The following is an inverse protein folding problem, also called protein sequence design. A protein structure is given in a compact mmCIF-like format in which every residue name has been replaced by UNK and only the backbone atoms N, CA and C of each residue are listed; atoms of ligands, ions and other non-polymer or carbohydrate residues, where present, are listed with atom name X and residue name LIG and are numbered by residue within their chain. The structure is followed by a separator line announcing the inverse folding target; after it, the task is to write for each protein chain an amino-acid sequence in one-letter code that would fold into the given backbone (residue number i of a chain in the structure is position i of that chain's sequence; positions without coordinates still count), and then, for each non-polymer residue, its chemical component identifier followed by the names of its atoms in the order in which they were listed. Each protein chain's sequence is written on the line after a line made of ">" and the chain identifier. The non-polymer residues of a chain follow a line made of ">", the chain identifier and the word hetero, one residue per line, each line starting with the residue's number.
data_IF_653153722825
#
_entry.id   IF_653153722825
#
_cell.length_a   1.000
_cell.length_b   1.000
_cell.length_c   1.000
_cell.angle_alpha   90.00
_cell.angle_beta   90.00
_cell.angle_gamma   90.00
#
_symmetry.space_group_name_H-M   'P 1'
#
loop_
_entity.id
_entity.type
_entity.pdbx_description
1 polymer ?
#
# COMPACT_ATOMS: atom_id res chain seq x y z
N UNK A 1 8.79 -9.77 -16.77
CA UNK A 1 8.03 -8.55 -17.16
C UNK A 1 7.00 -8.65 -18.08
N UNK A 2 7.41 -9.10 -19.09
CA UNK A 2 6.07 -9.18 -20.58
C UNK A 2 4.84 -9.95 -20.02
N UNK A 3 5.26 -10.80 -19.34
CA UNK A 3 3.85 -11.95 -18.68
C UNK A 3 2.95 -11.00 -17.82
N UNK A 4 3.49 -10.29 -16.99
CA UNK A 4 3.21 -9.37 -15.74
C UNK A 4 2.58 -8.31 -16.33
N UNK A 5 3.21 -7.77 -17.52
CA UNK A 5 2.37 -6.69 -18.32
C UNK A 5 1.23 -7.13 -18.71
N UNK A 6 1.03 -8.35 -19.42
CA UNK A 6 -0.21 -8.26 -19.69
C UNK A 6 -1.44 -8.71 -19.00
N UNK A 7 -0.67 -8.99 -18.08
CA UNK A 7 -1.83 -9.58 -16.91
C UNK A 7 -2.26 -8.00 -16.41
N UNK A 8 -1.41 -6.99 -16.46
CA UNK A 8 -1.82 -6.03 -15.84
C UNK A 8 -2.99 -5.20 -16.87
N UNK A 9 -2.63 -5.24 -18.31
CA UNK A 9 -3.15 -4.24 -19.57
C UNK A 9 -4.58 -5.53 -19.40
N UNK A 10 -4.61 -6.81 -18.90
CA UNK A 10 -6.09 -7.60 -18.98
C UNK A 10 -6.88 -6.73 -18.15
N UNK A 11 -6.18 -6.79 -16.80
CA UNK A 11 -6.73 -6.02 -15.53
C UNK A 11 -7.64 -4.92 -16.08
N UNK A 12 -6.85 -4.07 -16.57
CA UNK A 12 -7.69 -2.29 -17.19
C UNK A 12 -8.34 -2.57 -18.16
N UNK A 13 -8.16 -4.06 -18.98
CA UNK A 13 -9.42 -3.90 -19.82
C UNK A 13 -10.66 -4.42 -19.21
N UNK A 14 -10.78 -5.07 -18.15
CA UNK A 14 -11.65 -5.14 -17.26
C UNK A 14 -12.22 -4.80 -16.67
N UNK A 15 -11.64 -3.21 -16.29
CA UNK A 15 -12.22 -2.23 -15.43
C UNK A 15 -12.98 -1.51 -16.64
N UNK A 16 -12.20 -1.29 -17.72
CA UNK A 16 -12.33 -0.61 -19.01
C UNK A 16 -14.20 -0.82 -19.23
N UNK A 17 -14.36 -2.26 -19.13
CA UNK A 17 -15.93 -2.83 -19.78
C UNK A 17 -17.34 -2.74 -18.58
N UNK A 18 -16.33 -2.41 -17.55
CA UNK A 18 -17.10 -1.42 -16.01
C UNK A 18 -17.88 -0.82 -16.28
N UNK A 19 -16.46 0.42 -16.24
CA UNK A 19 -16.78 1.21 -16.67
C UNK A 19 -17.77 1.94 -18.19
N UNK A 20 -17.73 1.24 -18.79
CA UNK A 20 -18.78 0.97 -19.96
C UNK A 20 -19.92 0.54 -19.83
N UNK A 21 -19.96 -0.38 -18.93
CA UNK A 21 -21.76 0.19 -18.75
C UNK A 21 -21.80 1.14 -17.66
N UNK A 22 -21.62 1.50 -16.77
CA UNK A 22 -21.78 2.55 -16.23
C UNK A 22 -21.93 3.70 -16.63
N UNK A 23 -21.17 4.23 -17.78
CA UNK A 23 -21.49 5.34 -18.90
C UNK A 23 -22.65 4.99 -19.23
N UNK A 24 -22.98 3.52 -19.87
CA UNK A 24 -24.18 3.59 -21.08
C UNK A 24 -25.33 3.38 -20.18
N UNK A 25 -25.31 3.18 -18.93
CA UNK A 25 -26.42 3.32 -18.13
C UNK A 25 -26.52 4.29 -17.27
N UNK A 26 -25.59 5.36 -17.80
CA UNK A 26 -25.99 7.06 -16.92
C UNK A 26 -25.72 7.07 -15.67
N UNK A 27 -24.38 6.49 -15.20
CA UNK A 27 -24.86 5.85 -13.43
C UNK A 27 -22.89 6.02 -13.51
N UNK A 28 -22.14 6.34 -14.10
CA UNK A 28 -20.82 6.62 -14.01
C UNK A 28 -20.66 8.10 -12.97
N UNK A 29 -21.29 8.96 -13.71
CA UNK A 29 -20.83 10.22 -12.79
C UNK A 29 -21.51 9.80 -11.43
N UNK A 30 -22.36 9.59 -10.89
CA UNK A 30 -22.76 9.38 -9.10
C UNK A 30 -22.10 7.94 -8.87
N UNK A 31 -21.15 6.94 -9.34
CA UNK A 31 -20.67 6.14 -8.95
C UNK A 31 -19.18 6.75 -8.24
N UNK A 32 -19.16 6.32 -7.03
CA UNK A 32 -17.85 6.89 -6.53
C UNK A 32 -16.76 5.01 -6.63
N UNK A 33 -15.80 5.57 -7.59
CA UNK A 33 -14.53 4.52 -7.71
C UNK A 33 -12.99 4.98 -6.52
N UNK A 34 -12.76 3.64 -6.47
CA UNK A 34 -11.64 3.53 -5.28
C UNK A 34 -10.95 2.51 -6.68
N UNK A 35 -9.73 3.25 -6.84
CA UNK A 35 -8.87 1.69 -7.52
C UNK A 35 -7.53 2.10 -6.92
N UNK A 36 -6.83 0.94 -6.47
CA UNK A 36 -5.71 0.67 -5.30
C UNK A 36 -4.91 -0.53 -5.85
N UNK A 37 -3.71 -0.92 -5.39
CA UNK A 37 -3.13 -2.27 -4.92
C UNK A 37 -3.30 -2.42 -3.63
N UNK A 38 -3.12 -3.69 -3.09
CA UNK A 38 -3.07 -4.04 -1.92
C UNK A 38 -1.72 -3.64 -0.88
N UNK A 39 -0.85 -3.99 -1.66
CA UNK A 39 0.81 -3.70 -1.13
C UNK A 39 1.41 -2.86 -2.24
N UNK A 40 2.47 -2.56 -2.30
CA UNK A 40 3.84 -2.72 -3.05
C UNK A 40 4.34 -3.65 -3.94
N UNK A 41 4.94 -4.07 -4.94
CA UNK A 41 5.82 -5.33 -5.59
C UNK A 41 5.72 -6.29 -4.87
N UNK A 42 5.50 -7.01 -5.94
CA UNK A 42 5.79 -8.82 -4.90
C UNK A 42 7.09 -8.90 -5.14
N UNK A 43 7.92 -9.48 -4.29
CA UNK A 43 9.45 -9.62 -4.42
C UNK A 43 10.05 -11.20 -4.65
N UNK A 44 9.17 -12.00 -4.62
CA UNK A 44 9.20 -13.48 -4.17
C UNK A 44 10.62 -14.18 -4.70
N UNK A 45 11.53 -14.06 -3.12
CA UNK A 45 12.84 -14.79 -3.11
C UNK A 45 14.08 -14.23 -4.08
N UNK A 46 14.71 -15.01 -4.88
CA UNK A 46 15.92 -14.01 -5.70
C UNK A 46 15.75 -12.81 -6.38
N UNK A 47 16.34 -12.42 -7.52
CA UNK A 47 16.40 -11.03 -8.20
C UNK A 47 15.62 -11.43 -9.61
N UNK A 48 15.87 -12.63 -9.88
CA UNK A 48 14.98 -13.14 -10.98
C UNK A 48 14.33 -14.08 -10.56
N UNK A 49 13.36 -14.17 -9.27
CA UNK A 49 12.09 -14.63 -9.26
C UNK A 49 12.48 -16.33 -9.25
N UNK A 50 11.49 -16.98 -9.57
CA UNK A 50 11.66 -18.74 -9.12
C UNK A 50 10.63 -19.32 -10.45
N UNK A 51 11.21 -20.85 -11.05
CA UNK A 51 9.63 -21.27 -11.71
C UNK A 51 9.53 -22.41 -11.28
N UNK A 52 8.48 -22.99 -11.32
CA UNK A 52 7.99 -24.31 -10.70
C UNK A 52 7.10 -24.41 -9.10
N UNK A 53 8.28 -23.65 -8.41
CA UNK A 53 7.50 -24.04 -7.55
C UNK A 53 8.58 -22.62 -6.21
N UNK A 54 7.91 -21.89 -5.43
CA UNK A 54 8.49 -21.08 -4.52
C UNK A 54 9.18 -21.53 -3.85
N UNK A 55 10.21 -21.10 -2.67
CA UNK A 55 11.23 -21.26 -1.82
C UNK A 55 12.42 -22.60 -2.43
N UNK A 56 12.36 -22.92 -3.86
CA UNK A 56 13.46 -24.06 -4.49
C UNK A 56 14.61 -23.19 -4.58
N UNK A 57 14.34 -22.05 -4.98
CA UNK A 57 16.04 -21.21 -5.31
C UNK A 57 15.93 -21.92 -6.82
N UNK A 58 15.33 -22.36 -7.06
CA UNK A 58 15.13 -22.36 -8.70
C UNK A 58 14.98 -21.88 -9.83
N UNK A 59 15.19 -21.55 -10.78
CA UNK A 59 15.24 -20.05 -11.44
C UNK A 59 15.83 -20.76 -13.20
N UNK A 60 14.64 -20.59 -14.10
CA UNK A 60 15.03 -21.09 -15.64
C UNK A 60 15.32 -20.21 -16.04
N UNK A 61 16.13 -20.05 -17.03
CA UNK A 61 16.82 -19.45 -17.88
C UNK A 61 15.81 -19.55 -19.21
N UNK A 62 14.13 -19.32 -19.45
CA UNK A 62 13.71 -19.37 -20.77
C UNK A 62 14.16 -18.74 -22.02
N UNK A 63 14.29 -19.51 -22.97
CA UNK A 63 14.80 -18.47 -24.51
C UNK A 63 14.12 -19.78 -25.59
N UNK A 64 14.00 -18.84 -27.13
CA UNK A 64 13.63 -19.56 -28.28
C UNK A 64 11.92 -19.46 -27.72
N UNK A 65 12.16 -21.11 -28.30
CA UNK A 65 10.25 -21.60 -27.90
C UNK A 65 10.00 -21.66 -26.57
N UNK A 66 10.82 -21.90 -25.71
CA UNK A 66 10.45 -21.55 -24.14
C UNK A 66 9.56 -20.98 -23.60
N UNK A 67 10.19 -19.34 -24.25
CA UNK A 67 9.32 -18.20 -23.92
C UNK A 67 7.47 -18.13 -24.20
N UNK A 68 7.36 -19.01 -25.37
CA UNK A 68 5.92 -19.11 -25.72
C UNK A 68 5.04 -19.56 -24.77
N UNK A 69 5.48 -20.84 -24.02
CA UNK A 69 5.44 -21.81 -22.64
C UNK A 69 4.74 -20.77 -21.23
N UNK A 70 5.77 -19.43 -21.12
CA UNK A 70 5.90 -18.33 -20.02
C UNK A 70 4.31 -17.81 -19.77
N UNK A 71 3.53 -17.98 -18.44
CA UNK A 71 2.52 -17.27 -18.44
C UNK A 71 1.31 -18.14 -19.16
N UNK A 72 1.11 -19.09 -19.74
CA UNK A 72 0.22 -20.33 -20.36
C UNK A 72 -0.39 -21.11 -19.18
N UNK A 73 -1.25 -21.84 -19.16
CA UNK A 73 -2.05 -22.55 -18.37
C UNK A 73 -0.82 -24.04 -18.03
N UNK A 74 -0.75 -24.15 -16.70
CA UNK A 74 0.70 -25.48 -16.20
C UNK A 74 1.70 -24.36 -16.05
N UNK A 75 2.10 -23.21 -16.29
CA UNK A 75 2.78 -22.55 -15.71
C UNK A 75 2.98 -21.84 -14.24
N UNK A 76 4.44 -22.00 -14.08
CA UNK A 76 4.04 -21.39 -12.24
C UNK A 76 5.23 -20.40 -12.16
N UNK A 77 5.62 -18.95 -12.78
CA UNK A 77 6.69 -18.63 -12.15
C UNK A 77 6.67 -17.17 -11.26
N UNK A 78 7.90 -16.46 -10.68
CA UNK A 78 7.68 -15.47 -10.10
C UNK A 78 8.44 -14.38 -10.82
N UNK A 79 8.48 -12.45 -11.33
CA UNK A 79 9.69 -12.02 -11.85
C UNK A 79 10.21 -11.70 -10.74
N UNK A 80 10.31 -11.88 -9.12
CA UNK A 80 11.81 -11.96 -8.31
C UNK A 80 11.87 -10.22 -8.02
N UNK A 81 12.31 -10.22 -6.95
CA UNK A 81 13.29 -9.10 -6.21
C UNK A 81 13.47 -7.52 -7.20
N UNK A 82 14.22 -8.30 -8.03
CA UNK A 82 14.72 -7.42 -9.16
C UNK A 82 13.73 -6.48 -10.53
N UNK A 83 12.40 -6.91 -10.56
CA UNK A 83 11.35 -6.22 -11.26
C UNK A 83 10.49 -5.93 -9.91
N UNK A 84 10.72 -6.33 -8.88
CA UNK A 84 10.09 -6.01 -7.51
C UNK A 84 10.55 -4.01 -7.32
N UNK A 85 11.66 -4.31 -7.13
CA UNK A 85 12.65 -2.77 -6.64
C UNK A 85 12.35 -1.91 -7.97
N UNK A 86 12.53 -2.69 -9.60
CA UNK A 86 11.90 -1.39 -10.56
C UNK A 86 10.37 -1.38 -9.99
N UNK A 87 9.58 -1.61 -10.03
CA UNK A 87 8.14 -1.46 -10.09
C UNK A 87 7.91 -0.57 -8.78
N UNK A 88 8.60 -0.48 -7.91
CA UNK A 88 8.63 0.53 -6.41
C UNK A 88 9.43 1.62 -6.42
N UNK A 89 10.22 1.78 -8.14
CA UNK A 89 11.38 2.81 -8.00
C UNK A 89 10.39 3.92 -7.76
N UNK A 90 10.55 5.24 -6.43
CA UNK A 90 12.25 4.96 -5.93
C UNK A 90 12.18 4.63 -4.69
N UNK A 91 11.01 4.37 -3.99
CA UNK A 91 10.47 3.60 -2.77
C UNK A 91 12.02 2.34 -2.33
N UNK A 92 12.17 2.43 -0.88
CA UNK A 92 12.82 1.09 -0.67
C UNK A 92 11.86 0.26 -0.36
N UNK A 93 12.24 -1.10 -0.96
CA UNK A 93 11.84 -2.15 -0.86
C UNK A 93 10.60 -2.85 -1.17
N UNK A 94 9.77 -3.44 -1.24
CA UNK A 94 8.57 -4.09 -1.41
C UNK A 94 7.72 -4.78 -0.46
N UNK A 95 6.80 -5.48 -1.14
CA UNK A 95 5.81 -6.49 0.11
C UNK A 95 6.59 -6.88 0.78
N UNK A 96 5.98 -7.06 2.03
CA UNK A 96 6.18 -7.60 3.20
C UNK A 96 6.87 -6.80 4.13
N UNK A 97 7.77 -5.79 3.53
CA UNK A 97 8.20 -4.65 4.51
C UNK A 97 7.03 -3.24 4.75
N UNK A 98 7.93 -2.61 5.59
CA UNK A 98 7.11 -1.01 6.16
C UNK A 98 7.94 -0.12 5.51
N UNK A 99 8.61 -0.26 4.91
CA UNK A 99 9.96 0.65 4.02
C UNK A 99 8.21 0.93 3.01
N UNK A 100 8.45 2.45 2.77
CA UNK A 100 7.38 3.19 1.54
C UNK A 100 7.20 2.01 0.31
N UNK A 101 8.17 0.81 -0.51
CA UNK A 101 7.90 -0.01 -1.14
C UNK A 101 7.16 -1.09 -0.98
N UNK A 102 6.59 -1.30 -0.01
CA UNK A 102 5.94 -2.12 0.74
C UNK A 102 4.59 -1.39 0.79
N UNK A 103 4.53 -0.22 1.37
CA UNK A 103 2.81 0.10 1.48
C UNK A 103 2.96 1.08 0.99
N UNK A 104 3.35 1.92 0.08
CA UNK A 104 2.75 2.76 -0.53
C UNK A 104 2.38 2.28 -2.14
N UNK A 105 0.57 2.34 -2.04
CA UNK A 105 -0.03 2.15 -3.52
C UNK A 105 -0.37 3.03 -4.33
N UNK A 106 -0.50 2.98 -5.35
CA UNK A 106 -1.52 3.92 -6.46
C UNK A 106 -3.10 3.80 -5.98
N UNK A 107 -3.44 5.42 -5.92
CA UNK A 107 -4.94 5.28 -5.40
C UNK A 107 -5.56 6.20 -6.51
N UNK A 108 -6.70 5.51 -7.30
CA UNK A 108 -7.70 6.73 -8.31
C UNK A 108 -8.15 6.69 -7.94
N UNK A 109 -8.96 7.81 -7.82
CA UNK A 109 -10.63 8.14 -6.49
C UNK A 109 -11.04 9.22 -7.97
N UNK A 110 -12.56 8.35 -8.23
CA UNK A 110 -13.34 9.12 -9.11
C UNK A 110 -14.89 8.91 -8.70
N UNK A 111 -15.21 10.66 -8.87
CA UNK A 111 -16.76 10.79 -8.34
C UNK A 111 -17.42 12.62 -8.55
N UNK A 112 -17.51 12.50 -9.94
CA UNK A 112 -17.96 13.63 -10.26
C UNK A 112 -19.30 14.04 -10.10
N UNK A 113 -20.26 13.66 -9.38
CA UNK A 113 -21.02 13.86 -8.71
C UNK A 113 -20.80 14.84 -7.29
N UNK A 114 -19.77 14.71 -6.80
CA UNK A 114 -19.29 15.05 -5.49
C UNK A 114 -17.91 16.01 -5.06
N UNK A 115 -17.07 15.57 -6.44
CA UNK A 115 -16.16 16.55 -6.62
C UNK A 115 -15.55 16.93 -7.94
N UNK A 116 -15.34 18.02 -8.30
CA UNK A 116 -14.29 18.57 -9.38
C UNK A 116 -13.56 17.29 -9.87
N UNK A 117 -12.65 17.48 -10.94
CA UNK A 117 -11.57 16.50 -11.59
C UNK A 117 -10.96 17.87 -11.07
N UNK A 118 -9.57 17.02 -10.42
CA UNK A 118 -8.38 17.45 -10.15
C UNK A 118 -6.92 17.44 -11.10
N UNK A 119 -6.37 18.44 -11.56
CA UNK A 119 -4.93 17.42 -12.28
C UNK A 119 -3.98 17.23 -11.77
N UNK A 120 -4.26 18.02 -10.29
CA UNK A 120 -2.90 17.51 -9.93
C UNK A 120 -2.93 16.29 -8.56
N UNK A 121 -1.43 15.79 -8.06
CA UNK A 121 -1.59 14.85 -7.19
C UNK A 121 -2.04 15.12 -5.91
N UNK A 122 -2.39 14.15 -5.26
CA UNK A 122 -2.90 14.50 -3.71
C UNK A 122 -2.11 13.52 -3.04
N UNK A 123 -1.23 14.70 -2.55
CA UNK A 123 -0.17 14.13 -1.50
C UNK A 123 0.01 13.84 -0.42
N UNK A 124 -0.97 14.56 0.43
CA UNK A 124 -1.35 13.87 1.78
C UNK A 124 -1.57 12.23 1.76
N UNK A 125 -1.27 11.72 3.13
CA UNK A 125 -1.15 9.96 2.79
C UNK A 125 -2.29 10.17 3.50
N UNK A 126 -2.67 9.07 2.91
CA UNK A 126 -3.90 8.27 3.36
C UNK A 126 -3.79 6.47 3.29
N UNK A 127 -4.31 6.25 4.10
CA UNK A 127 -4.79 4.46 4.19
C UNK A 127 -5.62 3.99 3.85
N UNK A 128 -5.85 2.42 3.76
CA UNK A 128 -6.84 1.48 3.09
C UNK A 128 -8.25 1.67 4.34
N UNK A 129 -7.68 2.11 5.71
CA UNK A 129 -8.60 2.01 6.67
C UNK A 129 -9.44 3.15 6.56
N UNK A 130 -8.95 4.25 5.43
CA UNK A 130 -9.90 5.20 5.19
C UNK A 130 -11.04 4.78 4.04
N UNK A 131 -11.41 4.01 3.98
CA UNK A 131 -12.05 3.47 2.67
C UNK A 131 -13.27 3.36 3.33
N UNK A 132 -13.62 2.48 4.49
CA UNK A 132 -14.66 2.38 4.63
C UNK A 132 -16.07 3.51 5.43
N UNK A 133 -14.44 4.65 6.44
CA UNK A 133 -15.48 5.87 7.04
C UNK A 133 -15.71 6.57 5.57
N UNK A 134 -15.31 6.48 4.37
CA UNK A 134 -15.35 7.46 2.70
C UNK A 134 -16.51 6.65 2.59
N UNK A 135 -16.45 5.16 1.96
CA UNK A 135 -17.96 4.36 1.70
C UNK A 135 -18.86 4.94 2.72
N UNK A 136 -18.65 5.03 3.84
CA UNK A 136 -20.32 5.68 4.61
C UNK A 136 -20.89 6.85 4.47
N UNK A 137 -19.42 7.63 4.67
CA UNK A 137 -20.38 9.26 4.27
C UNK A 137 -20.90 9.02 2.81
N UNK A 138 -20.05 8.75 1.83
CA UNK A 138 -20.69 8.58 0.48
C UNK A 138 -21.88 8.06 0.41
N UNK A 139 -22.31 7.24 1.34
CA UNK A 139 -23.59 6.42 1.27
C UNK A 139 -24.84 6.95 1.91
N UNK A 140 -24.23 8.04 2.89
CA UNK A 140 -24.99 8.53 4.06
C UNK A 140 -25.14 7.19 5.14
N UNK A 141 -24.47 6.45 4.82
CA UNK A 141 -24.48 4.68 5.80
C UNK A 141 -24.50 4.91 7.54
N UNK A 142 -25.12 4.85 8.29
CA UNK A 142 -24.96 5.53 9.32
C UNK A 142 -23.73 3.36 10.19
N UNK A 143 -22.54 3.67 10.80
CA UNK A 143 -21.94 2.82 11.28
C UNK A 143 -22.86 2.11 12.60
N UNK A 144 -23.69 1.36 13.20
CA UNK A 144 -23.78 0.89 14.06
C UNK A 144 -22.53 0.91 14.79
N UNK A 145 -22.87 1.21 15.96
CA UNK A 145 -21.73 0.97 17.32
C UNK A 145 -21.57 -0.66 18.30
N UNK A 146 -23.06 -1.15 17.47
CA UNK A 146 -22.82 -2.93 18.47
C UNK A 146 -23.68 -3.82 17.38
N UNK A 147 -23.49 -4.65 17.23
CA UNK A 147 -24.04 -5.69 16.71
C UNK A 147 -24.21 -6.88 17.20
N UNK A 148 -25.33 -7.29 17.41
CA UNK A 148 -25.59 -8.56 18.08
C UNK A 148 -25.08 -8.57 19.50
N UNK A 149 -24.53 -7.81 20.38
CA UNK A 149 -24.69 -7.54 21.36
C UNK A 149 -22.59 -7.51 21.88
N UNK A 150 -22.19 -7.52 20.44
CA UNK A 150 -20.73 -7.17 20.68
C UNK A 150 -20.21 -5.65 19.59
N UNK A 151 -19.90 -5.08 20.71
CA UNK A 151 -19.31 -3.27 20.43
C UNK A 151 -18.33 -3.25 19.94
N UNK A 152 -18.43 -2.86 18.58
CA UNK A 152 -17.35 -2.57 17.65
C UNK A 152 -16.20 -1.68 17.88
N UNK A 153 -15.11 -2.05 17.82
CA UNK A 153 -13.91 -1.56 17.93
C UNK A 153 -14.38 0.05 17.04
N UNK A 154 -13.48 0.96 17.35
CA UNK A 154 -13.56 2.16 17.10
C UNK A 154 -13.10 1.98 15.22
N UNK A 155 -13.22 3.15 14.64
CA UNK A 155 -12.67 3.11 13.26
C UNK A 155 -11.10 3.60 13.53
N UNK A 156 -10.28 3.13 13.21
CA UNK A 156 -8.39 3.46 12.64
C UNK A 156 -8.30 4.64 11.97
N UNK A 157 -9.32 4.34 10.67
CA UNK A 157 -9.80 5.52 9.22
C UNK A 157 -10.17 6.57 9.43
N UNK A 158 -10.57 7.48 8.43
CA UNK A 158 -11.16 8.97 8.69
C UNK A 158 -11.56 9.14 7.30
N UNK A 159 -12.75 9.64 6.67
CA UNK A 159 -13.01 9.60 5.33
C UNK A 159 -12.28 10.91 4.48
N UNK A 160 -12.05 10.38 3.37
CA UNK A 160 -11.48 10.97 2.22
C UNK A 160 -12.11 12.25 1.55
N UNK A 161 -13.79 12.59 1.81
CA UNK A 161 -14.14 12.98 1.00
C UNK A 161 -14.29 14.27 1.47
N UNK A 162 -13.23 15.29 2.66
CA UNK A 162 -13.04 16.17 2.69
C UNK A 162 -11.82 16.47 2.01
N UNK A 163 -10.74 15.31 2.05
CA UNK A 163 -9.55 15.72 0.93
C UNK A 163 -10.11 15.73 -0.34
N UNK A 164 -10.61 15.14 -0.80
CA UNK A 164 -11.49 15.13 -2.30
C UNK A 164 -12.27 16.09 -2.92
N UNK A 165 -12.31 16.97 -1.74
CA UNK A 165 -13.39 18.44 -2.08
C UNK A 165 -12.15 19.91 -1.96
N UNK A 166 -10.93 19.36 -1.85
CA UNK A 166 -10.03 20.12 -1.33
C UNK A 166 -9.90 20.25 -0.10
N UNK A 167 -10.41 20.34 0.96
CA UNK A 167 -10.84 20.69 1.73
C UNK A 167 -9.50 20.22 3.12
N UNK A 168 -9.05 21.50 4.19
CA UNK A 168 -8.31 20.63 5.36
C UNK A 168 -8.34 19.72 5.29
N UNK A 169 -6.86 18.88 5.31
CA UNK A 169 -6.26 17.58 6.02
C UNK A 169 -5.75 17.48 7.31
N UNK A 170 -5.97 17.15 7.86
CA UNK A 170 -5.58 17.07 9.34
C UNK A 170 -4.62 16.19 9.69
N UNK A 171 -3.19 16.16 9.96
CA UNK A 171 -2.08 15.65 9.97
C UNK A 171 -1.78 14.46 10.96
N UNK A 172 -1.84 13.26 10.76
CA UNK A 172 -1.87 12.27 11.29
C UNK A 172 -1.19 11.10 11.71
N UNK A 173 -0.63 10.25 12.40
CA UNK A 173 -0.16 8.97 12.21
C UNK A 173 -0.50 8.23 11.87
N UNK A 174 0.23 7.53 10.84
CA UNK A 174 0.31 5.79 10.16
C UNK A 174 0.89 4.96 10.46
N UNK A 175 0.47 4.07 11.31
CA UNK A 175 1.05 3.12 11.75
C UNK A 175 0.99 1.96 10.74
N UNK A 176 1.89 1.02 10.62
CA UNK A 176 1.91 -0.38 9.95
C UNK A 176 2.84 -1.20 10.69
N UNK A 177 2.57 -2.86 10.53
CA UNK A 177 3.08 -3.51 11.84
C UNK A 177 2.99 -4.76 10.66
N UNK A 178 3.66 -5.69 10.07
CA UNK A 178 3.87 -6.78 9.27
C UNK A 178 4.32 -7.98 9.44
N UNK A 179 3.92 -8.88 10.31
CA UNK A 179 5.34 -10.39 10.29
C UNK A 179 6.36 -10.17 11.37
N UNK A 180 6.38 -8.65 11.60
CA UNK A 180 8.01 -8.66 13.05
C UNK A 180 8.20 -7.17 11.95
N UNK A 181 7.86 -6.72 10.65
CA UNK A 181 8.44 -5.47 10.23
C UNK A 181 7.32 -4.65 11.17
N UNK A 182 8.06 -3.19 11.01
CA UNK A 182 7.22 -1.96 11.84
C UNK A 182 7.36 -0.59 11.11
N UNK A 183 6.16 -0.18 10.94
CA UNK A 183 6.61 1.38 10.81
C UNK A 183 5.95 2.23 11.63
N UNK A 184 5.84 4.00 11.12
CA UNK A 184 5.31 4.82 11.54
C UNK A 184 5.36 6.12 10.96
N UNK A 185 4.72 6.63 10.35
CA UNK A 185 4.40 7.77 9.30
C UNK A 185 3.56 8.69 10.40
N UNK A 186 4.33 10.17 10.80
CA UNK A 186 3.73 11.43 10.77
C UNK A 186 3.88 12.49 9.92
N UNK A 187 3.52 13.21 9.61
CA UNK A 187 3.83 14.61 8.27
C UNK A 187 4.97 13.77 7.77
N UNK A 188 5.96 14.62 7.87
CA UNK A 188 7.37 14.52 6.91
C UNK A 188 8.20 12.93 7.85
N UNK A 189 7.96 12.62 8.64
CA UNK A 189 8.66 12.11 9.19
C UNK A 189 8.41 10.63 9.63
N UNK A 190 9.24 9.33 9.41
CA UNK A 190 8.90 7.76 9.05
C UNK A 190 10.23 7.30 10.33
N UNK A 191 9.19 6.37 10.77
CA UNK A 191 10.32 5.00 11.27
C UNK A 191 9.90 3.61 10.81
N UNK A 192 11.15 3.08 10.60
CA UNK A 192 11.09 1.66 10.02
C UNK A 192 11.94 0.93 11.48
N UNK A 193 11.05 -0.59 11.27
CA UNK A 193 11.92 -1.54 12.01
C UNK A 193 11.89 -2.67 11.59
N UNK A 194 13.05 -3.70 11.12
CA UNK A 194 12.19 -4.96 10.54
C UNK A 194 13.02 -6.07 9.97
N UNK A 195 13.18 -7.01 9.27
CA UNK A 195 13.40 -8.51 8.98
C UNK A 195 14.42 -8.38 8.16
N UNK A 196 15.43 -7.45 7.55
CA UNK A 196 16.84 -7.51 6.74
C UNK A 196 17.73 -6.17 7.20
N UNK A 197 17.24 -5.83 8.54
CA UNK A 197 18.40 -5.07 9.17
C UNK A 197 19.70 -5.84 9.73
N UNK A 198 20.56 -5.17 9.41
CA UNK A 198 22.07 -6.19 10.50
C UNK A 198 21.16 -5.94 12.06
N UNK A 199 21.85 -6.95 12.56
CA UNK A 199 21.85 -7.18 14.43
C UNK A 199 23.01 -6.11 15.01
N UNK A 200 22.27 -5.10 16.11
CA UNK A 200 21.38 -5.72 16.27
C UNK A 200 20.07 -4.52 15.63
N UNK A 201 18.89 -5.42 15.55
CA UNK A 201 18.02 -4.25 14.36
C UNK A 201 17.32 -2.73 15.81
N UNK A 202 17.41 -1.94 15.10
CA UNK A 202 17.49 -0.82 15.90
C UNK A 202 15.92 0.31 14.97
N UNK A 203 15.40 1.23 15.36
CA UNK A 203 14.70 1.70 14.74
C UNK A 203 15.45 3.25 13.84
N UNK A 204 15.37 3.09 12.59
CA UNK A 204 15.82 4.14 11.81
C UNK A 204 14.78 5.11 11.46
N UNK A 205 15.40 6.53 11.12
CA UNK A 205 14.28 7.23 10.78
C UNK A 205 14.86 8.00 9.49
N UNK A 206 13.76 8.50 8.92
CA UNK A 206 13.63 9.45 7.48
C UNK A 206 13.25 10.43 7.31
N UNK A 207 13.40 11.39 6.48
CA UNK A 207 12.42 12.35 6.35
C UNK A 207 12.25 12.42 4.81
N UNK A 208 10.83 12.29 4.92
CA UNK A 208 10.26 11.53 3.23
C UNK A 208 9.95 12.78 2.44
N UNK A 209 9.98 14.06 3.07
CA UNK A 209 9.93 15.24 1.95
C UNK A 209 11.26 15.58 1.18
N UNK A 210 12.26 14.57 1.68
CA UNK A 210 13.71 14.70 1.42
C UNK A 210 14.36 13.80 1.04
N UNK A 211 13.70 12.39 1.23
CA UNK A 211 14.02 11.01 1.05
C UNK A 211 13.30 10.04 1.04
N UNK A 212 12.50 10.26 0.10
CA UNK A 212 11.12 8.79 0.03
C UNK A 212 11.99 7.65 -0.47
N UNK A 213 12.95 7.74 -0.73
CA UNK A 213 13.71 6.54 -1.06
C UNK A 213 14.35 5.63 0.53
N UNK A 214 14.39 6.51 1.44
CA UNK A 214 14.59 5.68 2.94
C UNK A 214 15.73 5.22 2.85
N UNK A 215 17.09 5.84 2.37
CA UNK A 215 18.56 5.91 2.19
C UNK A 215 19.04 6.76 3.44
N UNK A 216 19.02 7.36 3.92
CA UNK A 216 19.60 8.13 4.76
C UNK A 216 18.69 8.44 5.80
N UNK A 217 19.43 6.84 6.92
CA UNK A 217 18.89 7.43 8.58
C UNK A 217 19.48 8.28 9.52
N UNK A 218 18.56 8.70 9.68
CA UNK A 218 19.07 9.94 10.64
C UNK A 218 18.23 9.51 12.12
N UNK A 219 18.55 8.64 12.69
CA UNK A 219 17.96 7.92 13.89
C UNK A 219 19.03 8.63 15.01
N UNK A 220 20.60 8.74 14.61
CA UNK A 220 21.56 8.87 15.59
C UNK A 220 21.71 10.35 15.53
N UNK A 221 21.60 11.41 14.44
CA UNK A 221 21.17 12.69 14.29
C UNK A 221 20.25 12.99 15.27
N UNK A 222 19.09 12.37 15.53
CA UNK A 222 17.41 13.31 15.93
C UNK A 222 17.49 11.81 16.78
N UNK A 223 17.64 11.53 17.89
CA UNK A 223 17.20 10.59 18.84
C UNK A 223 16.03 10.84 19.41
N UNK A 224 15.22 11.98 19.60
CA UNK A 224 14.32 12.72 20.47
C UNK A 224 13.24 12.57 18.94
N UNK A 225 13.12 12.78 18.03
CA UNK A 225 12.76 12.28 17.01
C UNK A 225 12.07 10.83 17.12
N UNK A 226 13.09 10.15 17.26
CA UNK A 226 13.16 8.29 16.76
C UNK A 226 12.52 8.00 18.11
N UNK A 227 12.57 8.81 19.08
CA UNK A 227 11.82 8.08 20.54
C UNK A 227 10.61 8.53 20.39
N UNK A 228 10.04 9.27 19.88
CA UNK A 228 8.59 10.23 20.01
C UNK A 228 7.74 8.72 19.04
N UNK A 229 8.63 8.93 18.21
CA UNK A 229 7.60 8.01 17.20
C UNK A 229 7.58 7.07 17.59
N UNK A 230 8.50 6.18 18.08
CA UNK A 230 8.71 4.50 18.70
C UNK A 230 7.25 4.86 19.62
N UNK A 231 7.51 6.35 20.57
CA UNK A 231 6.20 6.12 21.37
C UNK A 231 4.70 5.61 20.77
N UNK A 232 4.47 6.83 19.81
CA UNK A 232 3.39 7.03 19.39
C UNK A 232 2.92 5.28 18.62
N UNK A 233 3.94 4.58 17.95
CA UNK A 233 3.91 3.35 17.53
C UNK A 233 3.33 2.81 18.99
N UNK A 234 4.21 2.62 19.72
CA UNK A 234 3.69 1.62 20.74
C UNK A 234 2.55 1.98 21.55
N UNK A 235 2.06 3.30 21.03
CA UNK A 235 0.64 3.28 22.56
C UNK A 235 -0.50 2.71 20.95
N UNK A 236 -0.28 2.90 19.90
CA UNK A 236 -1.19 2.27 18.75
C UNK A 236 -0.90 0.57 19.02
N UNK A 237 0.09 -0.08 18.89
CA UNK A 237 0.19 -1.34 19.19
C UNK A 237 -0.31 -1.70 20.23
N UNK A 238 -0.40 -1.63 20.98
CA UNK A 238 -0.59 -1.88 22.34
C UNK A 238 -2.31 -1.67 22.82
N UNK A 239 -3.04 -0.66 21.90
CA UNK A 239 -4.51 -0.41 21.69
C UNK A 239 -5.05 -1.18 20.53
N UNK A 240 -4.38 -1.42 19.47
CA UNK A 240 -4.56 -2.83 18.73
C UNK A 240 -4.32 -4.09 18.89
N UNK A 241 -3.75 -4.31 19.95
CA UNK A 241 -2.63 -5.75 19.88
C UNK A 241 -2.36 -6.08 19.22
N UNK A 242 -1.22 -5.13 18.58
CA UNK A 242 0.04 -6.29 18.03
C UNK A 242 0.41 -7.15 18.55
N UNK A 243 1.20 -6.99 20.35
CA UNK A 243 1.80 -7.62 20.78
C UNK A 243 0.74 -8.75 21.25
N UNK A 244 1.51 -10.34 21.45
CA UNK A 244 0.10 -10.79 21.71
C UNK A 244 0.31 -10.37 23.70
N UNK A 245 -0.57 -10.54 24.11
CA UNK A 245 -1.10 -10.35 25.44
C UNK A 245 -0.32 -11.78 26.23
#
# INVERSE_FOLDING_TARGET
>A
MATFAAMVEHVDRGIGRILTDLEASGELANTLILFTSDNGACYEWGPFGFDSASRTGKTTLHAGEQLAQMGQSGSFSSYGSGWANLGNTPLAMYKHFCNEGGITSPLIAHWPAAWPARSEWIRPPAHVMDFFPTIAEATGAVRPVEIAGVKLKPLSGVSLVPLMRGLAWPERGIPTAHEGARGYRLGQWKIVWGKRQAAPVQWQLFDLSQDPSEENDLAASQPAKTAELAALWNAWADRVGVRPR
#
